data_IF_637143359560
#
_entry.id   IF_637143359560
#
_cell.length_a   1.000
_cell.length_b   1.000
_cell.length_c   1.000
_cell.angle_alpha   90.00
_cell.angle_beta   90.00
_cell.angle_gamma   90.00
#
_symmetry.space_group_name_H-M   'P 1'
#
loop_
_entity.id
_entity.type
_entity.pdbx_description
1 polymer ?
#
# COMPACT_ATOMS: atom_id res chain seq x y z
N UNK A 1 -40.54 24.11 -10.98
CA UNK A 1 -39.32 23.47 -10.42
C UNK A 1 -39.35 22.62 -11.56
N UNK A 2 -38.26 22.71 -12.53
CA UNK A 2 -37.65 21.65 -13.35
C UNK A 2 -37.11 20.34 -13.24
N UNK A 3 -37.85 19.44 -13.28
CA UNK A 3 -37.10 18.03 -13.21
C UNK A 3 -35.48 18.21 -13.92
N UNK A 4 -34.45 18.47 -12.90
CA UNK A 4 -33.04 18.52 -13.61
C UNK A 4 -32.97 17.16 -14.31
N UNK A 5 -33.14 16.79 -15.32
CA UNK A 5 -32.53 15.85 -16.21
C UNK A 5 -31.80 14.90 -15.79
N UNK A 6 -31.28 13.54 -15.19
CA UNK A 6 -30.26 13.12 -15.20
C UNK A 6 -29.39 13.30 -16.34
N UNK A 7 -28.30 13.62 -16.54
CA UNK A 7 -27.45 14.14 -17.45
C UNK A 7 -26.42 12.29 -18.04
N UNK A 8 -26.82 11.59 -18.70
CA UNK A 8 -26.06 11.28 -19.39
C UNK A 8 -25.15 10.95 -20.50
N UNK A 9 -23.82 12.00 -19.82
CA UNK A 9 -23.09 11.90 -20.93
C UNK A 9 -22.45 10.87 -21.74
N UNK A 10 -22.62 10.44 -22.88
CA UNK A 10 -21.86 9.93 -24.05
C UNK A 10 -20.11 9.27 -23.61
N UNK A 11 -19.38 10.22 -23.14
CA UNK A 11 -18.05 10.42 -23.27
C UNK A 11 -17.74 11.43 -21.95
N UNK A 12 -16.32 11.14 -21.21
CA UNK A 12 -16.04 12.09 -20.14
C UNK A 12 -14.73 12.80 -20.60
N UNK A 13 -14.21 14.17 -20.99
CA UNK A 13 -13.17 14.21 -21.51
C UNK A 13 -12.66 14.95 -20.46
N UNK A 14 -11.69 14.82 -19.68
CA UNK A 14 -10.98 15.66 -18.31
C UNK A 14 -9.57 16.37 -19.06
N UNK A 15 -9.15 17.15 -18.24
CA UNK A 15 -8.19 18.14 -18.91
C UNK A 15 -6.91 17.69 -17.57
N UNK A 16 -5.92 17.32 -17.69
CA UNK A 16 -4.66 17.23 -16.80
C UNK A 16 -4.50 18.83 -16.74
N UNK A 17 -3.53 19.06 -15.56
CA UNK A 17 -3.51 20.47 -15.03
C UNK A 17 -1.57 20.38 -14.96
N UNK A 18 -1.20 19.34 -15.20
CA UNK A 18 0.34 19.48 -15.56
C UNK A 18 0.50 18.75 -17.02
N UNK A 19 2.12 19.67 -17.32
CA UNK A 19 2.19 19.42 -18.72
C UNK A 19 2.93 17.80 -18.58
N UNK A 20 3.64 17.67 -17.82
CA UNK A 20 4.64 16.84 -18.17
C UNK A 20 3.76 15.30 -17.22
N UNK A 21 2.94 15.30 -17.01
CA UNK A 21 2.24 13.99 -16.15
C UNK A 21 0.78 13.61 -16.91
N UNK A 22 1.39 12.36 -17.92
CA UNK A 22 -0.17 12.01 -18.39
C UNK A 22 -0.96 10.95 -17.90
N UNK A 23 -0.88 10.77 -16.68
CA UNK A 23 -1.99 10.12 -15.89
C UNK A 23 -3.16 10.34 -15.81
N UNK A 24 -4.08 9.10 -15.94
CA UNK A 24 -5.46 9.67 -16.07
C UNK A 24 -5.55 9.69 -15.01
N UNK A 25 -6.92 11.13 -14.78
CA UNK A 25 -7.66 11.69 -13.89
C UNK A 25 -8.82 10.26 -13.41
N UNK A 26 -9.60 9.88 -14.27
CA UNK A 26 -10.36 8.66 -13.91
C UNK A 26 -9.33 7.65 -14.00
N UNK A 27 -9.34 6.64 -13.24
CA UNK A 27 -8.32 5.33 -13.22
C UNK A 27 -9.14 4.17 -12.42
N UNK A 28 -10.64 4.52 -12.44
CA UNK A 28 -11.46 3.66 -12.10
C UNK A 28 -12.20 2.61 -12.94
N UNK A 29 -11.88 1.45 -13.11
CA UNK A 29 -11.63 0.86 -14.10
C UNK A 29 -13.64 0.33 -14.17
N UNK A 30 -14.18 0.73 -13.02
CA UNK A 30 -15.82 0.19 -12.85
C UNK A 30 -16.72 1.24 -13.98
N UNK A 31 -15.86 2.29 -14.12
CA UNK A 31 -16.41 3.77 -14.48
C UNK A 31 -17.24 3.51 -15.90
N UNK A 32 -17.94 3.14 -16.19
CA UNK A 32 -19.11 2.78 -17.34
C UNK A 32 -19.00 3.74 -18.46
N UNK A 33 -18.41 5.05 -17.96
CA UNK A 33 -18.93 5.62 -19.43
C UNK A 33 -17.22 6.20 -20.32
N UNK A 34 -17.12 5.92 -21.13
CA UNK A 34 -16.11 6.43 -21.78
C UNK A 34 -15.31 7.52 -21.52
N UNK A 35 -13.94 7.35 -21.03
CA UNK A 35 -12.87 8.78 -20.31
C UNK A 35 -11.79 8.67 -20.93
N UNK A 36 -11.52 9.55 -21.00
CA UNK A 36 -10.15 10.03 -21.57
C UNK A 36 -9.29 11.60 -20.68
N UNK A 37 -8.17 11.24 -20.42
CA UNK A 37 -7.66 12.51 -20.10
C UNK A 37 -6.60 13.51 -21.01
N UNK A 38 -7.03 14.57 -21.27
CA UNK A 38 -6.16 15.20 -22.41
C UNK A 38 -5.09 16.25 -22.10
N UNK A 39 -4.32 16.45 -22.39
CA UNK A 39 -2.85 17.86 -22.08
C UNK A 39 -3.91 19.16 -21.64
N UNK A 40 -3.38 19.94 -21.17
CA UNK A 40 -3.49 21.14 -20.71
C UNK A 40 -4.30 21.69 -22.03
N UNK A 41 -3.67 22.03 -23.11
CA UNK A 41 -3.35 22.41 -24.73
C UNK A 41 -4.78 22.30 -25.36
N UNK A 42 -4.63 20.74 -25.46
CA UNK A 42 -6.31 20.15 -25.88
C UNK A 42 -7.16 20.53 -25.53
N UNK A 43 -7.20 20.96 -23.99
CA UNK A 43 -8.08 21.05 -22.98
C UNK A 43 -8.65 22.85 -23.28
N UNK A 44 -7.47 23.45 -23.71
CA UNK A 44 -7.59 24.82 -24.09
C UNK A 44 -7.96 25.39 -24.91
N UNK A 45 -7.77 24.51 -26.35
CA UNK A 45 -8.35 24.21 -27.77
C UNK A 45 -9.90 23.82 -27.44
N UNK A 46 -10.39 22.89 -26.53
CA UNK A 46 -11.38 22.45 -26.59
C UNK A 46 -12.48 23.24 -25.73
N UNK A 47 -11.76 24.37 -25.04
CA UNK A 47 -12.67 25.41 -24.03
C UNK A 47 -12.79 26.56 -25.29
N UNK A 48 -11.63 27.01 -25.57
CA UNK A 48 -11.92 28.05 -26.64
C UNK A 48 -12.19 28.30 -27.86
N UNK A 49 -12.30 26.77 -28.47
CA UNK A 49 -12.85 26.95 -30.22
C UNK A 49 -14.23 27.03 -29.91
N UNK A 50 -14.52 28.43 -30.36
CA UNK A 50 -16.34 28.79 -30.49
C UNK A 50 -16.96 28.16 -31.98
N UNK A 51 -16.07 27.83 -32.98
CA UNK A 51 -16.19 27.19 -34.07
C UNK A 51 -17.07 25.35 -34.22
N UNK A 52 -16.56 24.89 -33.33
CA UNK A 52 -16.66 23.19 -33.59
C UNK A 52 -17.34 22.84 -32.37
N UNK A 53 -18.89 22.61 -32.49
CA UNK A 53 -19.75 21.75 -31.34
C UNK A 53 -19.23 20.57 -31.32
N UNK A 54 -18.95 19.97 -31.94
CA UNK A 54 -18.38 18.50 -31.56
C UNK A 54 -16.87 17.67 -32.07
N UNK A 55 -16.92 16.76 -31.30
CA UNK A 55 -15.65 16.09 -30.85
C UNK A 55 -16.18 14.60 -30.99
N UNK A 56 -14.88 13.58 -31.79
CA UNK A 56 -15.28 12.47 -32.15
C UNK A 56 -14.25 11.79 -31.11
N UNK A 57 -14.46 10.82 -30.39
CA UNK A 57 -13.57 9.96 -29.46
C UNK A 57 -13.99 8.98 -29.79
N UNK A 58 -12.38 7.65 -30.33
CA UNK A 58 -12.48 6.49 -30.32
C UNK A 58 -11.59 5.64 -29.06
N UNK A 59 -12.16 4.76 -28.06
CA UNK A 59 -11.55 4.33 -27.30
C UNK A 59 -11.83 2.71 -28.08
N UNK A 60 -10.92 1.87 -27.80
CA UNK A 60 -10.54 0.40 -28.26
C UNK A 60 -9.95 -0.42 -26.92
N UNK A 61 -11.44 -0.90 -25.95
CA UNK A 61 -11.11 -1.70 -25.09
C UNK A 61 -12.04 -2.62 -24.89
N UNK A 62 -11.63 -3.21 -24.22
CA UNK A 62 -12.48 -5.02 -24.29
C UNK A 62 -12.24 -5.24 -22.47
N UNK A 63 -13.25 -5.51 -21.51
CA UNK A 63 -13.34 -6.05 -20.58
C UNK A 63 -13.41 -7.70 -20.56
N UNK A 64 -12.65 -9.02 -19.72
CA UNK A 64 -12.13 -10.11 -19.88
C UNK A 64 -11.94 -10.39 -18.80
N UNK A 65 -12.63 -11.55 -18.22
CA UNK A 65 -12.36 -12.37 -16.77
C UNK A 65 -11.24 -11.88 -16.62
N UNK A 66 -10.18 -12.02 -15.10
CA UNK A 66 -8.95 -12.06 -14.99
C UNK A 66 -9.04 -12.86 -13.57
N UNK A 67 -7.77 -13.32 -13.48
CA UNK A 67 -7.85 -14.02 -11.77
C UNK A 67 -6.39 -13.77 -11.45
N UNK A 68 -6.59 -13.37 -9.93
CA UNK A 68 -5.06 -13.24 -8.98
C UNK A 68 -5.61 -13.71 -7.58
N UNK A 69 -3.95 -13.79 -7.43
CA UNK A 69 -4.12 -14.55 -5.80
C UNK A 69 -3.23 -14.47 -5.07
N UNK A 70 -3.38 -13.94 -3.70
CA UNK A 70 -2.92 -13.48 -3.04
C UNK A 70 -1.29 -14.53 -2.12
N UNK A 71 -0.37 -14.56 -1.93
CA UNK A 71 0.69 -15.39 -1.77
C UNK A 71 0.96 -15.54 -0.13
N UNK A 72 0.85 -16.64 0.16
CA UNK A 72 0.88 -16.55 1.47
C UNK A 72 1.49 -17.63 2.43
N UNK A 73 2.64 -16.89 3.11
CA UNK A 73 3.49 -17.89 3.60
C UNK A 73 3.49 -17.85 5.27
N UNK A 74 3.85 -18.76 6.28
CA UNK A 74 3.17 -18.97 7.29
C UNK A 74 4.92 -19.89 8.04
N UNK A 75 5.39 -19.18 9.75
CA UNK A 75 5.62 -19.68 10.54
C UNK A 75 5.24 -19.95 11.45
N UNK A 76 5.17 -21.38 12.15
CA UNK A 76 4.53 -21.89 13.19
C UNK A 76 5.05 -20.61 14.58
N UNK A 77 4.33 -20.28 15.21
CA UNK A 77 4.65 -19.85 16.37
C UNK A 77 4.54 -21.09 17.54
N UNK A 78 4.96 -20.97 19.11
CA UNK A 78 4.78 -21.74 20.04
C UNK A 78 3.16 -21.11 20.70
N UNK A 79 2.99 -20.60 20.21
CA UNK A 79 1.47 -19.95 20.30
C UNK A 79 0.27 -19.57 19.17
N UNK A 80 -0.77 -19.43 19.37
CA UNK A 80 -1.67 -19.41 17.97
C UNK A 80 -0.82 -18.17 17.53
N UNK A 81 -0.92 -16.85 18.26
CA UNK A 81 -0.72 -15.67 18.19
C UNK A 81 0.12 -15.50 16.61
N UNK A 82 0.24 -14.59 16.15
CA UNK A 82 1.12 -13.88 14.80
C UNK A 82 1.45 -12.63 15.10
N UNK A 83 2.26 -11.89 14.20
CA UNK A 83 2.89 -10.94 13.02
C UNK A 83 2.45 -10.92 11.82
N UNK A 84 2.00 -10.02 11.37
CA UNK A 84 1.78 -10.05 9.92
C UNK A 84 3.03 -9.52 9.40
N UNK A 85 3.35 -9.85 7.78
CA UNK A 85 4.36 -8.90 7.29
C UNK A 85 3.72 -8.75 6.02
N UNK A 86 3.57 -7.71 5.33
CA UNK A 86 3.27 -7.97 4.06
C UNK A 86 3.77 -6.52 3.35
N UNK A 87 3.23 -6.99 1.97
CA UNK A 87 3.69 -5.92 0.29
C UNK A 87 3.00 -6.59 -0.25
N UNK A 88 2.26 -5.62 -1.23
CA UNK A 88 1.71 -6.03 -2.38
C UNK A 88 2.61 -6.40 -4.05
N UNK A 89 2.40 -7.40 -4.55
CA UNK A 89 2.96 -7.53 -5.86
C UNK A 89 2.64 -7.30 -7.23
N UNK A 90 1.25 -6.73 -7.28
CA UNK A 90 1.11 -5.96 -8.33
C UNK A 90 1.41 -4.62 -8.56
N UNK A 91 1.05 -4.14 -9.97
CA UNK A 91 1.49 -2.75 -9.84
C UNK A 91 0.73 -2.01 -10.76
N UNK A 92 1.12 -1.02 -11.55
CA UNK A 92 0.48 0.02 -12.20
C UNK A 92 0.08 -0.82 -13.77
N UNK A 93 -0.86 -0.39 -14.82
CA UNK A 93 -0.48 -0.75 -16.48
C UNK A 93 0.62 0.25 -16.55
N UNK A 94 1.86 -0.27 -17.73
CA UNK A 94 2.87 0.22 -17.71
C UNK A 94 3.67 1.01 -16.98
N UNK A 95 4.23 0.49 -15.72
CA UNK A 95 5.25 0.47 -14.64
C UNK A 95 5.83 -0.40 -14.77
N UNK A 96 7.32 -0.60 -14.29
CA UNK A 96 7.92 -2.17 -13.91
C UNK A 96 7.72 -1.83 -11.95
N UNK A 97 7.18 -1.52 -11.49
CA UNK A 97 6.38 -1.27 -10.26
C UNK A 97 8.27 -1.66 -9.37
N UNK A 98 9.08 -0.90 -9.42
CA UNK A 98 10.26 -1.48 -8.70
C UNK A 98 10.23 -0.69 -7.80
N UNK A 99 9.88 0.48 -7.16
CA UNK A 99 9.60 1.10 -5.75
C UNK A 99 8.21 0.61 -5.58
N UNK A 100 6.98 0.79 -6.28
CA UNK A 100 5.67 0.39 -6.49
C UNK A 100 5.10 -0.79 -6.77
N UNK A 101 5.46 -2.27 -6.25
CA UNK A 101 6.25 -2.52 -5.06
C UNK A 101 7.09 -3.45 -4.78
N UNK A 102 7.91 -3.70 -6.18
CA UNK A 102 8.87 -4.91 -5.70
C UNK A 102 9.72 -4.28 -4.77
N UNK A 103 9.98 -3.24 -4.45
CA UNK A 103 10.59 -3.02 -3.12
C UNK A 103 10.50 -3.53 -2.17
N UNK A 104 9.19 -3.33 -1.87
CA UNK A 104 8.37 -3.76 -0.49
C UNK A 104 8.32 -5.38 -0.22
N UNK A 105 8.13 -6.09 -1.82
CA UNK A 105 8.12 -7.62 -1.61
C UNK A 105 10.22 -8.23 -1.51
N UNK A 106 11.16 -7.08 -2.02
CA UNK A 106 12.24 -7.78 -1.65
C UNK A 106 12.70 -7.76 -0.11
N UNK A 107 11.91 -7.04 0.82
CA UNK A 107 12.41 -6.57 1.84
C UNK A 107 11.55 -8.06 2.97
N UNK A 108 10.04 -7.72 2.09
CA UNK A 108 9.37 -8.87 2.85
C UNK A 108 9.63 -10.49 2.76
N UNK A 109 10.28 -10.81 1.72
CA UNK A 109 11.27 -12.05 0.79
C UNK A 109 12.46 -12.08 1.90
N UNK A 110 13.26 -11.09 1.73
CA UNK A 110 14.39 -11.28 2.48
C UNK A 110 14.21 -11.61 4.45
N UNK A 111 13.29 -10.97 4.69
CA UNK A 111 12.80 -11.31 6.43
C UNK A 111 12.78 -13.11 6.31
N UNK A 112 11.71 -12.96 5.63
CA UNK A 112 11.12 -14.50 5.42
C UNK A 112 11.79 -15.67 5.36
N UNK A 113 12.70 -15.54 4.10
CA UNK A 113 14.14 -16.35 4.02
C UNK A 113 15.01 -16.47 5.65
N UNK A 114 15.50 -14.82 5.97
CA UNK A 114 16.00 -15.04 7.26
C UNK A 114 15.17 -15.68 8.42
N UNK A 115 13.99 -15.43 8.44
CA UNK A 115 13.32 -15.73 9.60
C UNK A 115 13.25 -17.58 9.68
N UNK A 116 13.04 -17.94 8.24
CA UNK A 116 12.59 -19.67 8.13
C UNK A 116 13.95 -20.10 8.37
N UNK A 117 15.29 -19.78 8.61
CA UNK A 117 16.41 -20.47 9.10
C UNK A 117 16.61 -20.66 10.43
N UNK A 118 15.81 -19.77 11.30
CA UNK A 118 15.19 -19.57 12.86
C UNK A 118 14.24 -20.55 13.52
N UNK A 119 14.36 -21.08 14.18
CA UNK A 119 13.53 -22.16 15.09
C UNK A 119 13.00 -21.20 16.40
N UNK A 120 11.94 -21.52 16.70
CA UNK A 120 11.40 -21.57 17.51
C UNK A 120 10.89 -19.56 17.72
N UNK A 121 10.09 -19.52 16.40
CA UNK A 121 8.89 -18.45 17.25
C UNK A 121 7.88 -18.32 18.05
N UNK A 122 7.75 -17.28 18.60
CA UNK A 122 7.14 -16.91 19.57
C UNK A 122 6.72 -15.30 19.67
N UNK A 123 5.83 -14.62 19.22
CA UNK A 123 4.70 -15.52 18.48
C UNK A 123 5.03 -16.06 16.96
N UNK A 124 4.23 -16.63 16.18
CA UNK A 124 3.98 -17.14 14.94
C UNK A 124 4.50 -15.85 13.82
N UNK A 125 4.95 -16.28 12.71
CA UNK A 125 4.75 -15.28 11.60
C UNK A 125 3.96 -15.60 10.45
N UNK A 126 3.36 -14.64 9.69
CA UNK A 126 2.59 -14.74 8.61
C UNK A 126 3.14 -13.74 7.45
N UNK A 127 3.44 -14.14 6.66
CA UNK A 127 3.88 -13.25 5.08
C UNK A 127 3.12 -12.85 3.97
N UNK A 128 2.57 -11.89 3.58
CA UNK A 128 1.25 -11.88 2.46
C UNK A 128 1.95 -10.64 1.30
N UNK A 129 2.07 -11.28 0.37
CA UNK A 129 2.29 -11.09 -1.25
C UNK A 129 0.53 -10.71 -0.91
N UNK A 130 0.26 -9.46 -1.07
CA UNK A 130 -1.37 -9.14 -1.69
C UNK A 130 -1.30 -8.89 -3.12
N UNK A 131 -2.25 -9.10 -3.85
CA UNK A 131 -2.52 -8.96 -5.22
C UNK A 131 -3.81 -7.67 -5.51
N UNK A 132 -3.69 -7.24 -6.28
CA UNK A 132 -4.84 -6.43 -6.61
C UNK A 132 -5.21 -5.08 -5.97
N UNK A 133 -3.75 -4.81 -4.96
CA UNK A 133 -3.75 -3.46 -4.40
C UNK A 133 -4.33 -2.33 -5.48
N UNK A 134 -3.83 -2.06 -5.99
CA UNK A 134 -3.86 -1.12 -7.08
C UNK A 134 -5.35 -0.62 -7.48
N UNK A 135 -5.56 -1.90 -7.90
CA UNK A 135 -7.03 -2.12 -8.46
C UNK A 135 -8.23 -2.80 -7.27
N UNK A 136 -8.74 -1.61 -6.10
CA UNK A 136 -9.50 -1.51 -5.34
C UNK A 136 -9.21 -2.80 -4.16
N UNK A 137 -8.35 -3.07 -3.82
CA UNK A 137 -7.91 -3.89 -2.96
C UNK A 137 -8.62 -5.27 -3.08
N UNK A 138 -8.85 -6.10 -4.06
CA UNK A 138 -9.08 -7.48 -3.69
C UNK A 138 -8.83 -8.29 -3.08
N UNK A 139 -7.23 -8.59 -3.42
CA UNK A 139 -6.28 -9.15 -2.65
C UNK A 139 -6.93 -9.39 -1.08
N UNK A 140 -6.78 -7.80 -0.68
CA UNK A 140 -7.38 -7.33 0.70
C UNK A 140 -8.68 -8.09 1.27
N UNK A 141 -9.93 -7.84 0.18
CA UNK A 141 -11.32 -8.16 0.54
C UNK A 141 -11.20 -9.61 0.52
N UNK A 142 -10.52 -10.17 -0.02
CA UNK A 142 -10.51 -12.12 -0.28
C UNK A 142 -9.62 -12.32 0.81
N UNK A 143 -8.80 -11.88 1.87
CA UNK A 143 -7.97 -11.95 2.51
C UNK A 143 -8.68 -11.84 3.87
N UNK A 144 -9.44 -10.44 4.15
CA UNK A 144 -10.40 -10.43 5.08
C UNK A 144 -11.47 -11.96 5.50
N UNK A 145 -12.11 -12.09 4.61
CA UNK A 145 -13.26 -13.03 4.13
C UNK A 145 -12.92 -14.33 4.51
N UNK A 146 -11.95 -14.94 4.38
CA UNK A 146 -11.20 -15.97 5.31
C UNK A 146 -10.87 -16.21 5.95
N UNK A 147 -10.22 -14.79 6.84
CA UNK A 147 -9.21 -15.09 8.23
C UNK A 147 -9.64 -13.49 8.72
N UNK A 148 -10.37 -12.95 8.63
CA UNK A 148 -10.93 -11.65 9.99
C UNK A 148 -10.86 -11.99 11.30
N UNK A 149 -11.38 -13.41 11.48
CA UNK A 149 -11.70 -13.79 12.82
C UNK A 149 -10.35 -14.35 13.76
N UNK A 150 -9.34 -14.71 12.52
CA UNK A 150 -8.20 -14.59 13.35
C UNK A 150 -7.12 -13.19 14.14
N UNK A 151 -8.05 -11.93 13.51
CA UNK A 151 -7.28 -10.75 13.60
C UNK A 151 -7.33 -10.14 15.38
N UNK A 152 -7.98 -11.12 16.19
CA UNK A 152 -7.86 -10.71 17.54
C UNK A 152 -6.48 -11.50 18.16
N UNK A 153 -6.17 -12.41 17.60
CA UNK A 153 -4.53 -12.85 17.64
C UNK A 153 -3.11 -12.18 16.47
N UNK A 154 -3.34 -11.24 16.37
CA UNK A 154 -2.71 -10.58 15.42
C UNK A 154 -1.40 -9.35 16.33
N UNK A 155 -0.39 -9.62 16.74
CA UNK A 155 0.50 -8.83 17.41
C UNK A 155 0.63 -7.08 16.82
N UNK A 156 0.59 -7.13 15.43
CA UNK A 156 0.72 -6.02 14.56
C UNK A 156 1.12 -6.94 13.03
N UNK A 157 0.47 -5.55 12.56
CA UNK A 157 0.99 -5.90 10.97
C UNK A 157 2.30 -4.71 10.23
N UNK A 158 3.05 -5.41 9.74
CA UNK A 158 3.85 -4.49 9.18
C UNK A 158 3.57 -4.24 7.29
N UNK A 159 3.54 -3.38 7.25
CA UNK A 159 3.35 -2.90 5.67
C UNK A 159 4.35 -2.32 5.12
N UNK A 160 5.34 -2.76 3.98
CA UNK A 160 6.18 -2.66 2.99
C UNK A 160 5.53 -2.32 2.08
N UNK A 161 5.60 -0.84 2.07
CA UNK A 161 4.50 -0.03 0.03
C UNK A 161 5.80 1.56 0.36
N UNK A 162 5.99 1.31 -1.12
CA UNK A 162 6.77 2.19 -1.48
C UNK A 162 8.35 2.71 -1.19
N UNK A 163 9.22 1.56 -0.62
CA UNK A 163 10.52 2.18 -0.37
C UNK A 163 11.44 2.16 -0.88
N UNK A 164 12.66 2.61 0.12
CA UNK A 164 14.02 2.52 -1.22
C UNK A 164 14.52 2.84 -1.80
N UNK A 165 14.13 4.24 -2.06
CA UNK A 165 14.21 5.30 -3.17
C UNK A 165 15.46 5.85 -2.96
N UNK A 166 16.77 5.98 -3.93
CA UNK A 166 18.05 6.60 -3.62
C UNK A 166 17.74 7.55 -3.21
N UNK A 167 17.24 8.46 -3.75
CA UNK A 167 16.74 9.58 -3.59
C UNK A 167 15.31 10.43 -2.86
N UNK A 168 15.87 10.50 -1.81
CA UNK A 168 14.42 10.37 -0.51
C UNK A 168 15.07 9.85 0.45
N UNK A 169 14.14 9.20 1.87
CA UNK A 169 14.44 9.09 3.10
C UNK A 169 13.15 8.22 3.43
N UNK A 170 13.55 6.75 4.11
CA UNK A 170 12.79 5.72 4.31
C UNK A 170 11.76 6.16 5.22
N UNK A 171 10.45 5.80 5.57
CA UNK A 171 9.65 6.75 6.96
C UNK A 171 8.87 5.18 7.72
N UNK A 172 8.48 5.48 8.71
CA UNK A 172 7.41 4.47 9.13
C UNK A 172 6.63 5.65 9.98
N UNK A 173 5.16 5.04 10.35
CA UNK A 173 4.52 5.35 11.31
C UNK A 173 4.29 4.09 12.33
N UNK A 174 3.02 4.61 13.25
CA UNK A 174 2.12 3.51 13.68
C UNK A 174 0.64 3.95 13.96
N UNK A 175 0.14 3.27 13.91
CA UNK A 175 -1.33 3.08 13.38
C UNK A 175 -2.13 2.42 14.08
N UNK A 176 -2.92 2.97 15.44
CA UNK A 176 -3.28 2.29 16.46
C UNK A 176 -2.06 1.69 17.39
N UNK A 177 -2.48 1.46 18.72
CA UNK A 177 -1.73 0.78 19.14
C UNK A 177 -1.89 1.57 21.35
N UNK A 178 -1.15 0.31 21.99
CA UNK A 178 -0.95 1.28 23.58
C UNK A 178 0.35 2.19 23.56
N UNK A 179 0.22 2.74 24.47
CA UNK A 179 1.11 3.78 24.37
C UNK A 179 2.37 2.91 24.62
N UNK A 180 2.31 1.76 25.51
CA UNK A 180 3.65 1.12 26.11
C UNK A 180 4.47 0.76 24.43
N UNK A 181 3.54 0.37 23.15
CA UNK A 181 3.76 -0.34 21.82
C UNK A 181 4.33 1.22 21.49
N UNK A 182 3.70 2.28 21.81
CA UNK A 182 4.10 3.17 20.94
C UNK A 182 5.56 3.66 21.15
N UNK A 183 5.60 3.88 22.09
CA UNK A 183 7.28 4.29 23.17
C UNK A 183 7.87 3.45 22.60
N UNK A 184 8.01 1.98 22.72
CA UNK A 184 9.04 0.75 22.17
C UNK A 184 9.15 0.62 20.88
N UNK A 185 8.48 1.28 20.05
CA UNK A 185 8.37 1.41 18.35
C UNK A 185 9.09 2.51 18.45
N UNK A 186 9.13 3.77 18.82
CA UNK A 186 9.96 4.96 19.13
C UNK A 186 11.08 4.81 19.64
N UNK A 187 11.48 4.35 20.25
CA UNK A 187 12.74 3.79 21.08
C UNK A 187 13.66 3.28 19.97
N UNK A 188 13.25 1.46 19.47
CA UNK A 188 13.68 1.26 18.35
C UNK A 188 14.34 2.11 17.45
N UNK A 189 13.11 3.05 16.80
CA UNK A 189 13.27 3.82 15.73
C UNK A 189 14.46 4.95 16.44
N UNK A 190 14.11 5.02 17.19
CA UNK A 190 15.45 6.00 17.59
C UNK A 190 17.01 5.49 17.32
N UNK A 191 17.56 3.93 17.36
CA UNK A 191 18.40 3.73 16.64
C UNK A 191 18.54 3.57 15.32
N UNK A 192 17.39 4.21 14.30
CA UNK A 192 17.80 3.92 13.03
C UNK A 192 17.79 5.48 12.39
N UNK A 193 18.51 6.64 12.80
CA UNK A 193 17.90 8.06 12.51
C UNK A 193 17.97 8.21 10.60
N UNK A 194 18.19 7.27 9.82
CA UNK A 194 18.19 7.51 8.59
C UNK A 194 16.34 7.06 8.24
N UNK A 195 15.62 6.54 9.15
CA UNK A 195 14.09 6.47 9.04
C UNK A 195 13.37 7.42 9.02
N UNK A 196 12.70 7.84 9.12
CA UNK A 196 11.93 8.89 9.37
C UNK A 196 10.67 8.78 10.02
N UNK A 197 9.84 9.27 11.14
CA UNK A 197 8.77 9.67 11.79
C UNK A 197 7.24 9.81 11.16
N UNK A 198 6.92 9.52 10.47
CA UNK A 198 5.82 10.56 9.34
C UNK A 198 4.27 10.43 10.14
N UNK A 199 3.90 11.08 10.32
CA UNK A 199 2.31 11.18 10.10
C UNK A 199 1.50 10.15 9.68
N UNK A 200 0.54 9.21 10.14
CA UNK A 200 -0.74 8.47 9.56
C UNK A 200 -1.00 8.58 8.10
N UNK A 201 -1.20 7.73 7.46
CA UNK A 201 -1.65 7.41 6.18
C UNK A 201 -2.31 6.40 5.93
N UNK A 202 -3.07 6.22 5.11
CA UNK A 202 -4.13 5.09 4.72
C UNK A 202 -4.28 4.54 3.61
N UNK A 203 -3.73 4.81 2.85
CA UNK A 203 -3.89 4.71 1.00
C UNK A 203 -2.51 2.85 1.07
N UNK A 204 -3.04 2.06 1.66
CA UNK A 204 -2.14 0.56 1.13
C UNK A 204 -2.90 -0.36 2.14
N UNK A 205 -2.03 -1.93 2.20
CA UNK A 205 -2.16 -2.72 2.62
C UNK A 205 -2.63 -3.24 4.24
N UNK A 206 -1.98 -2.05 4.71
CA UNK A 206 -1.75 -1.67 6.35
C UNK A 206 -3.77 -1.21 6.83
N UNK A 207 -4.04 -0.72 5.92
CA UNK A 207 -5.67 -0.11 6.49
C UNK A 207 -6.45 -1.34 6.35
N UNK A 208 -6.36 -2.14 6.09
CA UNK A 208 -6.52 -3.64 6.22
C UNK A 208 -7.22 -4.21 7.35
N UNK A 209 -5.89 -4.08 8.52
CA UNK A 209 -5.67 -4.80 9.30
C UNK A 209 -5.96 -3.43 10.38
N UNK A 210 -5.42 -2.51 10.08
CA UNK A 210 -5.56 -1.04 11.02
C UNK A 210 -6.98 -0.95 11.20
N UNK A 211 -8.01 -0.96 10.45
CA UNK A 211 -9.49 -0.58 10.29
C UNK A 211 -10.36 -1.52 11.16
N UNK A 212 -9.63 -2.57 11.73
CA UNK A 212 -10.40 -4.24 11.72
C UNK A 212 -9.54 -3.70 13.70
N UNK A 213 -8.79 -2.75 13.74
CA UNK A 213 -8.65 -2.73 15.12
C UNK A 213 -7.25 -3.59 15.80
N UNK A 214 -6.18 -4.04 14.40
CA UNK A 214 -4.91 -4.79 14.47
C UNK A 214 -4.13 -3.71 14.78
N UNK A 215 -3.06 -3.30 15.39
CA UNK A 215 -1.96 -2.57 15.58
C UNK A 215 -1.16 -2.37 14.13
N UNK A 216 -1.05 -1.45 13.50
CA UNK A 216 -0.19 -1.69 11.91
C UNK A 216 1.04 -0.29 12.07
N UNK A 217 1.97 -0.72 11.48
CA UNK A 217 3.11 -0.59 10.60
C UNK A 217 3.71 -0.17 9.46
N UNK A 218 2.79 1.03 8.98
CA UNK A 218 3.64 1.09 7.20
C UNK A 218 4.28 1.91 7.04
N UNK A 219 5.71 0.95 6.73
CA UNK A 219 6.75 1.59 5.80
C UNK A 219 6.71 2.09 4.40
N UNK A 220 7.29 3.16 4.14
CA UNK A 220 7.44 3.92 3.00
C UNK A 220 8.40 4.52 3.08
N UNK A 221 8.27 5.77 2.00
CA UNK A 221 9.54 6.19 1.39
C UNK A 221 9.36 8.09 1.16
N UNK A 222 9.62 8.96 1.91
CA UNK A 222 9.72 10.15 1.30
C UNK A 222 11.04 10.66 0.26
N UNK A 223 10.17 10.53 -1.09
CA UNK A 223 11.25 10.77 -1.98
C UNK A 223 10.67 11.73 -3.17
N UNK A 224 11.33 10.98 -4.39
CA UNK A 224 11.02 11.73 -5.68
C UNK A 224 9.30 11.46 -6.30
N UNK A 225 8.26 11.96 -6.11
CA UNK A 225 7.07 12.00 -6.15
C UNK A 225 6.63 11.85 -7.05
N UNK A 226 7.22 12.47 -8.44
CA UNK A 226 7.14 11.95 -9.89
C UNK A 226 7.69 10.69 -10.45
N UNK A 227 7.74 9.56 -9.82
CA UNK A 227 8.07 8.02 -9.95
C UNK A 227 6.64 7.52 -9.68
N UNK A 228 5.83 7.30 -8.80
CA UNK A 228 5.09 6.70 -8.26
C UNK A 228 3.92 6.64 -9.85
N UNK A 229 3.25 5.37 -10.11
CA UNK A 229 2.76 5.32 -11.26
C UNK A 229 3.35 5.41 -13.06
N UNK A 230 4.31 5.92 -12.86
CA UNK A 230 5.24 6.33 -14.12
C UNK A 230 6.37 4.98 -14.53
N UNK A 231 6.28 4.76 -16.14
CA UNK A 231 7.18 4.48 -16.73
C UNK A 231 8.87 5.00 -16.14
N UNK A 232 9.08 5.70 -15.04
CA UNK A 232 10.64 5.83 -14.64
C UNK A 232 10.23 4.81 -13.46
N UNK A 233 9.52 4.90 -12.78
CA UNK A 233 9.06 3.68 -11.93
C UNK A 233 10.22 2.35 -11.93
N UNK A 234 11.75 2.41 -12.16
CA UNK A 234 12.59 1.30 -12.73
C UNK A 234 13.46 1.20 -11.30
N UNK A 235 14.37 0.12 -11.48
CA UNK A 235 14.81 -0.49 -10.30
C UNK A 235 15.98 0.44 -10.39
N UNK A 236 16.59 1.40 -11.45
CA UNK A 236 17.39 2.56 -10.85
C UNK A 236 17.51 3.48 -10.00
N UNK A 237 16.44 3.92 -9.44
CA UNK A 237 15.67 4.47 -8.19
C UNK A 237 15.76 4.03 -7.50
N UNK A 238 15.95 2.47 -7.30
CA UNK A 238 16.06 1.84 -5.78
C UNK A 238 17.76 1.66 -5.10
N UNK A 239 17.72 1.98 -3.67
CA UNK A 239 18.27 1.60 -3.57
C UNK A 239 18.88 0.26 -2.61
N UNK A 240 19.66 -0.70 -2.64
CA UNK A 240 19.84 -2.15 -1.89
C UNK A 240 20.27 -1.79 -0.44
N UNK A 241 21.01 -0.94 0.20
CA UNK A 241 21.31 -0.31 1.70
C UNK A 241 20.19 0.49 2.02
N UNK A 242 19.33 0.92 1.39
CA UNK A 242 17.67 1.96 2.09
C UNK A 242 16.83 0.39 2.42
N UNK A 243 16.78 -0.14 1.22
CA UNK A 243 15.37 -1.27 1.89
C UNK A 243 16.50 -2.58 2.97
N UNK A 244 17.67 -2.47 3.19
CA UNK A 244 18.50 -3.03 4.15
C UNK A 244 18.32 -2.36 5.24
N UNK A 245 18.23 -0.82 5.34
CA UNK A 245 17.41 -0.12 6.97
C UNK A 245 16.32 -0.88 7.24
N UNK A 246 15.29 -0.86 5.99
CA UNK A 246 13.92 -1.08 6.54
C UNK A 246 14.00 -2.60 7.04
N UNK A 247 14.80 -3.60 6.27
CA UNK A 247 15.02 -5.27 6.70
C UNK A 247 15.42 -4.87 8.31
N UNK A 248 16.46 -4.21 8.71
CA UNK A 248 16.88 -4.02 9.81
C UNK A 248 15.87 -3.78 10.92
N UNK A 249 15.34 -2.29 11.00
CA UNK A 249 14.01 -2.05 11.76
C UNK A 249 13.25 -2.88 12.01
N UNK A 250 12.64 -3.47 10.71
CA UNK A 250 11.34 -4.80 10.71
C UNK A 250 11.85 -5.35 11.92
N UNK A 251 13.13 -6.42 11.64
CA UNK A 251 13.79 -7.23 12.51
C UNK A 251 14.12 -7.05 13.94
N UNK A 252 13.82 -6.26 14.56
CA UNK A 252 14.26 -5.25 15.21
C UNK A 252 13.17 -5.29 16.05
N UNK A 253 12.15 -4.49 15.51
CA UNK A 253 10.39 -4.58 15.39
C UNK A 253 9.73 -6.20 15.69
N UNK A 254 10.06 -7.05 15.11
CA UNK A 254 9.72 -8.47 15.09
C UNK A 254 10.53 -9.12 16.56
N UNK A 255 11.59 -8.65 16.82
CA UNK A 255 12.44 -9.05 17.71
C UNK A 255 11.43 -8.56 19.48
N UNK A 256 11.64 -7.38 19.31
CA UNK A 256 10.83 -6.72 20.49
C UNK A 256 9.32 -7.73 20.43
N UNK A 257 8.56 -7.70 19.54
CA UNK A 257 7.16 -8.46 19.71
C UNK A 257 7.60 -10.00 20.30
N UNK A 258 8.72 -10.83 20.32
CA UNK A 258 8.30 -11.95 21.15
C UNK A 258 7.85 -12.61 22.22
N UNK A 259 8.13 -11.43 23.32
CA UNK A 259 7.49 -11.68 24.46
C UNK A 259 6.63 -10.80 24.75
N UNK A 260 5.34 -10.79 23.71
CA UNK A 260 4.66 -9.78 23.89
C UNK A 260 3.15 -9.96 23.32
N UNK A 261 2.37 -9.56 23.84
CA UNK A 261 0.87 -10.22 23.81
C UNK A 261 -0.54 -9.38 22.99
N UNK A 262 -1.51 -10.06 21.78
CA UNK A 262 -2.23 -9.17 21.40
C UNK A 262 -2.78 -7.80 22.23
N UNK A 263 -2.82 -7.71 23.88
CA UNK A 263 -3.72 -7.56 24.66
C UNK A 263 -2.13 -5.75 25.11
N UNK A 264 -0.90 -6.66 24.86
CA UNK A 264 0.04 -5.41 25.29
C UNK A 264 -0.14 -4.60 23.97
N UNK A 265 0.00 -4.62 22.97
CA UNK A 265 -0.03 -4.02 21.17
C UNK A 265 -0.83 -3.49 21.57
N UNK A 266 -2.45 -3.57 21.82
CA UNK A 266 -3.20 -2.68 21.22
C UNK A 266 -4.09 -2.20 22.88
N UNK A 267 -3.19 -2.08 23.85
CA UNK A 267 -3.88 -1.67 25.51
C UNK A 267 -4.78 -1.97 26.13
N UNK A 268 -5.16 -2.06 27.01
CA UNK A 268 -6.53 -2.66 27.71
C UNK A 268 -7.51 -2.19 27.05
N UNK A 269 -8.28 -2.78 26.55
CA UNK A 269 -9.72 -2.26 26.29
C UNK A 269 -10.48 -2.38 27.70
N UNK A 270 -10.24 -1.12 28.36
CA UNK A 270 -11.27 -0.62 29.43
C UNK A 270 -12.12 -0.80 28.88
N UNK A 271 -13.61 -1.54 29.11
CA UNK A 271 -14.91 -2.54 28.88
C UNK A 271 -15.93 -0.86 29.32
N UNK A 272 -15.99 -0.70 27.71
CA UNK A 272 -16.82 0.29 27.28
C UNK A 272 -18.52 -0.70 28.16
N UNK A 273 -18.73 -0.66 29.12
CA UNK A 273 -19.86 -0.28 30.04
C UNK A 273 -20.84 0.35 29.29
#
# INVERSE_FOLDING_TARGET
MGTQGIYHPAAVITVGTQTENDLPIIRDWDFPIPSVTVTPEVGLLLLTNRESTSVQLTIHSSIQPGSTNNIIGRLAGRREDKIILTAHYDTVFGTSGAFDNASGICVLLTIAEYMAERHHHDPGLEFIAFSSEEYLGLGDQIYVSRYADQFDRVLAAMNFDGIGQTVGTNNLTLMAGSEEFLDEVKAIKANHPSIQWTDPWYESNHYTFFSRGVPSIPFSCSGVQNLLHTREDRVEWISPAKCYEVYKLALELIEMLQDKTPEWTRGRTGGRT
#
